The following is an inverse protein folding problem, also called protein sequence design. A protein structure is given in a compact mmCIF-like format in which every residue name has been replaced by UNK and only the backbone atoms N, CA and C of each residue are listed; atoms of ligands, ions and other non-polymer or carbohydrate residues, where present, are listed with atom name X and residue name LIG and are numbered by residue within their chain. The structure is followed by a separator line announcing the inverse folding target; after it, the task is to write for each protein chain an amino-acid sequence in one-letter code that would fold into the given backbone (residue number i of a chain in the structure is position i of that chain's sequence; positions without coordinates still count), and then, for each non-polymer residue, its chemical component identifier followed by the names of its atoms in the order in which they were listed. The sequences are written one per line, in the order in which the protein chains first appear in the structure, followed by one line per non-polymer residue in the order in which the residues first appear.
data_IF_097158247452
#
_entry.id   IF_097158247452
#
_cell.length_a   1.000
_cell.length_b   1.000
_cell.length_c   1.000
_cell.angle_alpha   90.00
_cell.angle_beta   90.00
_cell.angle_gamma   90.00
#
_symmetry.space_group_name_H-M   'P 1'
#
loop_
_entity.id
_entity.type
_entity.pdbx_description
1 polymer ?
#
# COMPACT_ATOMS: atom_id res chain seq x y z
N UNK A 1 -27.50 -14.40 42.95
CA UNK A 1 -26.48 -13.34 43.56
C UNK A 1 -26.67 -11.55 42.89
N UNK A 2 -26.52 -10.47 43.73
CA UNK A 2 -27.35 -9.17 43.26
C UNK A 2 -26.23 -8.60 42.43
N UNK A 3 -27.66 -7.79 42.13
CA UNK A 3 -27.12 -6.47 41.28
C UNK A 3 -26.43 -5.38 41.36
N UNK A 4 -25.27 -4.98 40.77
CA UNK A 4 -24.81 -3.62 41.38
C UNK A 4 -23.89 -2.91 39.75
N UNK A 5 -24.95 -1.69 39.19
CA UNK A 5 -24.72 -0.74 38.12
C UNK A 5 -23.62 -0.07 39.31
N UNK A 6 -22.30 0.93 38.68
CA UNK A 6 -21.74 1.97 39.07
C UNK A 6 -21.86 2.71 37.90
N UNK A 7 -23.03 3.62 37.68
CA UNK A 7 -22.77 4.72 37.70
C UNK A 7 -20.94 5.54 37.09
N UNK A 8 -21.05 6.03 35.82
CA UNK A 8 -20.28 7.37 35.79
C UNK A 8 -20.93 8.62 36.07
N UNK A 9 -21.11 9.45 36.62
CA UNK A 9 -21.52 10.76 36.84
C UNK A 9 -21.59 11.41 36.12
N UNK A 10 -22.66 12.34 35.56
CA UNK A 10 -22.45 13.39 34.67
C UNK A 10 -22.12 14.75 35.59
N UNK A 11 -21.66 15.70 35.33
CA UNK A 11 -21.23 16.76 35.28
C UNK A 11 -20.94 18.07 34.41
N UNK A 12 -21.30 18.81 33.80
CA UNK A 12 -22.39 19.77 34.40
C UNK A 12 -22.21 21.23 33.27
N UNK A 13 -23.27 21.20 32.58
CA UNK A 13 -23.54 22.85 32.30
C UNK A 13 -22.55 23.25 30.95
N UNK A 14 -23.26 24.04 30.00
CA UNK A 14 -22.88 24.74 29.24
C UNK A 14 -23.16 25.10 27.80
N UNK A 15 -24.20 25.90 27.64
CA UNK A 15 -25.19 25.95 26.58
C UNK A 15 -24.66 27.34 26.55
N UNK A 16 -23.94 27.14 24.94
CA UNK A 16 -23.79 28.08 24.32
C UNK A 16 -23.76 28.06 22.42
N UNK A 17 -25.05 29.16 22.65
CA UNK A 17 -24.96 29.00 21.20
C UNK A 17 -23.83 29.86 20.48
N UNK A 18 -22.68 28.92 19.98
CA UNK A 18 -21.99 29.56 19.07
C UNK A 18 -22.41 29.32 17.65
N UNK A 19 -23.06 30.49 16.99
CA UNK A 19 -23.24 30.49 15.69
C UNK A 19 -21.81 30.47 15.12
N UNK A 20 -22.02 29.81 14.22
CA UNK A 20 -20.35 28.65 13.08
C UNK A 20 -20.82 29.98 12.18
N UNK A 21 -19.83 30.79 11.95
CA UNK A 21 -19.91 31.42 10.57
C UNK A 21 -19.01 30.32 9.23
N UNK A 22 -20.01 29.74 8.48
CA UNK A 22 -20.25 29.34 7.12
C UNK A 22 -19.10 29.95 6.35
N UNK A 23 -18.28 29.21 5.68
CA UNK A 23 -17.79 29.50 4.72
C UNK A 23 -16.04 30.26 4.71
N UNK A 24 -15.00 29.22 4.93
CA UNK A 24 -14.22 29.46 3.78
C UNK A 24 -13.81 27.87 3.33
N UNK A 25 -14.86 28.07 1.68
CA UNK A 25 -13.74 27.05 0.91
C UNK A 25 -12.42 27.22 0.50
N UNK A 26 -11.35 26.62 0.76
CA UNK A 26 -10.14 26.63 0.16
C UNK A 26 -10.39 26.86 -1.30
N UNK A 27 -9.79 28.00 -1.81
CA UNK A 27 -9.98 28.69 -2.98
C UNK A 27 -9.50 28.02 -4.42
N UNK A 28 -10.14 26.84 -4.88
CA UNK A 28 -10.23 26.09 -5.87
C UNK A 28 -11.02 26.86 -7.09
N UNK A 29 -9.25 27.27 -7.73
CA UNK A 29 -9.82 27.93 -9.07
C UNK A 29 -11.54 28.12 -10.10
N UNK A 30 -11.66 29.27 -10.00
CA UNK A 30 -13.06 29.76 -10.60
C UNK A 30 -11.93 31.03 -12.09
N UNK A 31 -11.56 30.59 -12.50
CA UNK A 31 -11.84 31.56 -14.03
C UNK A 31 -13.11 31.81 -14.57
N UNK A 32 -14.04 33.35 -13.82
CA UNK A 32 -15.25 34.06 -14.20
C UNK A 32 -14.40 34.41 -15.53
N UNK A 33 -14.86 33.62 -17.35
CA UNK A 33 -14.52 34.68 -18.32
C UNK A 33 -15.13 36.05 -18.15
N UNK A 34 -14.66 36.55 -17.97
CA UNK A 34 -15.19 38.31 -18.27
C UNK A 34 -14.41 38.89 -19.30
N UNK A 35 -15.41 39.09 -20.43
CA UNK A 35 -15.09 39.78 -21.30
C UNK A 35 -14.85 40.91 -21.14
N UNK A 36 -14.09 41.44 -21.77
CA UNK A 36 -13.41 42.95 -22.30
C UNK A 36 -12.06 42.93 -23.14
N UNK A 37 -13.20 42.76 -24.64
CA UNK A 37 -11.68 42.94 -25.86
C UNK A 37 -11.37 44.37 -25.60
N UNK A 38 -9.94 44.75 -25.39
CA UNK A 38 -9.15 46.02 -25.24
C UNK A 38 -7.93 45.54 -26.16
N UNK A 39 -8.14 45.61 -27.55
CA UNK A 39 -7.16 45.51 -28.26
C UNK A 39 -5.78 46.37 -27.68
N UNK A 40 -4.49 45.78 -27.15
CA UNK A 40 -3.28 46.64 -26.73
C UNK A 40 -2.46 45.92 -27.83
N UNK A 41 -1.81 46.25 -28.83
CA UNK A 41 -0.61 46.22 -29.33
C UNK A 41 0.46 46.19 -28.18
N UNK A 42 0.70 45.09 -27.90
CA UNK A 42 2.32 45.50 -27.22
C UNK A 42 2.86 44.12 -27.10
N UNK A 43 4.26 44.03 -27.70
CA UNK A 43 5.44 43.62 -28.30
C UNK A 43 5.02 42.18 -26.83
N UNK A 44 5.44 40.94 -27.88
CA UNK A 44 5.73 39.42 -27.52
C UNK A 44 7.04 39.21 -26.36
N UNK A 45 6.42 39.74 -25.42
CA UNK A 45 7.65 39.39 -23.72
C UNK A 45 7.55 37.69 -24.33
N UNK A 46 8.17 37.19 -24.41
CA UNK A 46 9.32 35.92 -24.32
C UNK A 46 8.32 35.05 -23.08
N UNK A 47 7.63 33.94 -22.88
CA UNK A 47 7.71 33.15 -22.34
C UNK A 47 8.38 33.12 -21.00
N UNK A 48 8.05 33.19 -19.63
CA UNK A 48 9.05 32.90 -18.86
C UNK A 48 9.72 31.65 -18.90
N UNK A 49 11.10 30.99 -18.60
CA UNK A 49 11.41 29.91 -18.70
C UNK A 49 10.98 28.92 -18.14
N UNK A 50 10.86 27.75 -18.06
CA UNK A 50 10.48 26.80 -17.12
C UNK A 50 11.13 26.51 -15.67
N UNK A 51 10.67 26.92 -14.71
CA UNK A 51 11.68 27.06 -13.36
C UNK A 51 11.61 25.42 -12.97
N UNK A 52 12.72 25.22 -13.50
CA UNK A 52 12.86 23.55 -13.19
C UNK A 52 13.44 23.91 -11.45
N UNK A 53 12.20 23.87 -10.76
CA UNK A 53 12.48 23.97 -9.53
C UNK A 53 13.49 22.59 -8.65
N UNK A 54 14.97 22.72 -8.58
CA UNK A 54 15.25 21.58 -7.76
C UNK A 54 15.33 21.64 -6.45
N UNK A 55 14.72 20.34 -6.03
CA UNK A 55 14.69 20.00 -4.87
C UNK A 55 16.08 19.46 -4.37
N UNK A 56 16.61 20.04 -3.95
CA UNK A 56 17.79 19.88 -2.78
C UNK A 56 17.31 19.48 -1.55
N UNK A 57 17.42 18.18 -1.52
CA UNK A 57 17.06 17.37 -0.31
C UNK A 57 18.31 18.05 0.41
N UNK A 58 17.80 17.58 1.65
CA UNK A 58 18.97 17.73 2.83
C UNK A 58 19.70 16.95 2.90
N UNK A 59 20.73 16.77 3.51
CA UNK A 59 21.89 15.61 3.76
C UNK A 59 20.81 14.46 4.66
N UNK A 60 20.42 15.22 5.58
CA UNK A 60 19.70 13.90 6.75
C UNK A 60 18.27 13.48 5.53
N UNK A 61 17.50 14.56 4.65
CA UNK A 61 16.81 13.79 3.79
C UNK A 61 17.53 12.30 2.83
N UNK A 62 18.37 12.97 2.25
CA UNK A 62 19.41 12.07 1.88
C UNK A 62 19.52 10.46 2.13
N UNK A 63 20.00 11.00 3.51
CA UNK A 63 20.30 9.67 4.43
C UNK A 63 19.06 8.91 4.43
N UNK A 64 18.13 9.45 4.93
CA UNK A 64 16.73 8.99 5.17
C UNK A 64 16.15 8.11 4.09
N UNK A 65 16.52 8.76 2.65
CA UNK A 65 15.87 8.01 1.40
C UNK A 65 16.75 6.36 1.19
N UNK A 66 18.20 6.90 1.76
CA UNK A 66 19.09 5.69 1.03
C UNK A 66 18.71 4.28 2.28
N UNK A 67 18.43 5.03 3.34
CA UNK A 67 17.79 3.97 4.72
C UNK A 67 16.69 2.97 4.51
N UNK A 68 15.88 4.11 3.69
CA UNK A 68 14.94 3.32 3.49
C UNK A 68 14.58 2.56 2.19
N UNK A 69 15.68 3.18 1.10
CA UNK A 69 15.83 1.95 0.18
C UNK A 69 16.24 0.40 0.51
N UNK A 70 17.54 1.01 1.27
CA UNK A 70 18.18 -0.21 1.59
C UNK A 70 17.47 -1.48 2.26
N UNK A 71 16.77 -0.67 3.36
CA UNK A 71 15.57 -1.61 3.95
C UNK A 71 14.24 -2.55 3.24
N UNK A 72 13.76 -1.24 2.06
CA UNK A 72 12.99 -2.16 1.14
C UNK A 72 13.82 -3.15 0.39
N UNK A 73 14.66 -2.91 0.08
CA UNK A 73 15.36 -3.74 -0.70
C UNK A 73 15.85 -5.34 0.20
N UNK A 74 16.31 -5.16 1.38
CA UNK A 74 16.58 -6.29 2.11
C UNK A 74 15.33 -7.07 2.35
N UNK A 75 13.89 -6.38 2.67
CA UNK A 75 12.41 -6.84 2.75
C UNK A 75 12.31 -7.57 1.38
N UNK A 76 12.57 -7.16 0.74
CA UNK A 76 12.38 -8.11 -1.00
C UNK A 76 13.04 -9.00 -1.15
N UNK A 77 14.51 -8.82 -0.70
CA UNK A 77 15.18 -9.98 -0.80
C UNK A 77 14.91 -11.16 0.03
N UNK A 78 14.28 -11.20 1.47
CA UNK A 78 13.93 -11.99 2.64
C UNK A 78 12.69 -12.37 1.88
N UNK A 79 11.75 -11.47 1.66
CA UNK A 79 10.20 -12.24 0.84
C UNK A 79 10.21 -13.29 -0.42
N UNK A 80 11.52 -12.90 -1.28
CA UNK A 80 11.97 -13.75 -2.22
C UNK A 80 12.82 -14.71 -1.50
N UNK A 81 13.20 -15.09 -1.02
CA UNK A 81 14.03 -16.25 -0.26
C UNK A 81 12.77 -17.32 0.34
N UNK A 82 11.65 -16.88 0.93
CA UNK A 82 10.67 -17.13 1.44
C UNK A 82 9.88 -17.92 0.55
N UNK A 83 9.30 -17.14 -0.24
CA UNK A 83 9.08 -17.67 -1.59
C UNK A 83 9.48 -18.96 -2.89
N UNK A 84 10.85 -18.80 -2.70
CA UNK A 84 11.39 -19.75 -3.74
C UNK A 84 11.95 -21.00 -2.15
N UNK A 85 11.81 -21.03 -0.75
CA UNK A 85 11.60 -22.27 -0.30
C UNK A 85 9.67 -22.88 0.08
N UNK A 86 9.20 -21.67 0.15
CA UNK A 86 7.51 -22.29 -0.13
C UNK A 86 7.57 -23.04 -1.70
N UNK A 87 7.92 -22.87 -3.12
CA UNK A 87 8.19 -23.02 -3.99
C UNK A 87 8.65 -24.66 -4.62
N UNK A 88 9.42 -24.21 -3.73
CA UNK A 88 10.67 -25.92 -3.55
C UNK A 88 9.69 -27.37 -2.59
N UNK A 89 9.00 -26.55 -1.57
CA UNK A 89 8.60 -27.73 -0.91
C UNK A 89 7.29 -28.23 -1.49
N UNK A 90 6.68 -27.26 -2.31
CA UNK A 90 5.28 -27.72 -2.90
C UNK A 90 5.58 -28.32 -4.00
N UNK A 91 6.47 -28.37 -4.72
CA UNK A 91 7.50 -29.25 -5.67
C UNK A 91 7.63 -30.35 -4.98
N UNK A 92 8.48 -30.25 -3.76
CA UNK A 92 9.02 -32.24 -3.35
C UNK A 92 7.85 -32.75 -2.83
N UNK A 93 6.64 -31.71 -2.18
CA UNK A 93 5.60 -32.38 -1.56
C UNK A 93 4.85 -33.39 -3.11
N UNK A 94 4.84 -32.49 -4.23
CA UNK A 94 4.22 -33.07 -5.77
C UNK A 94 5.07 -33.96 -6.10
N UNK A 95 6.33 -34.50 -6.16
CA UNK A 95 7.39 -35.31 -6.58
C UNK A 95 7.15 -36.43 -5.74
N UNK A 96 6.79 -36.18 -4.25
CA UNK A 96 6.58 -37.16 -3.37
C UNK A 96 5.33 -37.96 -3.46
N UNK A 97 4.10 -37.28 -3.75
CA UNK A 97 2.70 -37.64 -4.30
C UNK A 97 3.13 -38.77 -5.75
N UNK A 98 3.84 -37.81 -6.38
CA UNK A 98 3.67 -39.07 -7.99
C UNK A 98 4.19 -40.22 -7.95
N UNK A 99 5.72 -39.75 -7.02
CA UNK A 99 6.08 -41.13 -6.30
C UNK A 99 5.74 -42.32 -5.85
N UNK A 100 5.37 -41.96 -4.92
CA UNK A 100 3.77 -42.53 -4.11
C UNK A 100 3.05 -43.14 -5.48
N UNK A 101 2.34 -42.57 -5.69
CA UNK A 101 0.98 -43.10 -6.74
C UNK A 101 1.80 -44.26 -7.78
N UNK A 102 2.92 -43.74 -8.09
CA UNK A 102 3.78 -44.64 -9.22
C UNK A 102 3.89 -45.98 -8.34
N UNK A 103 4.89 -45.76 -7.02
CA UNK A 103 5.13 -47.16 -6.35
C UNK A 103 3.94 -47.69 -5.97
N UNK A 104 2.82 -47.39 -5.72
CA UNK A 104 1.60 -48.29 -5.64
C UNK A 104 0.79 -48.87 -6.97
N UNK A 105 0.84 -48.11 -7.78
CA UNK A 105 0.35 -49.17 -9.01
C UNK A 105 1.36 -49.74 -9.60
N UNK A 106 2.77 -49.66 -9.48
CA UNK A 106 3.52 -50.92 -9.43
C UNK A 106 3.21 -52.43 -8.18
N UNK A 107 2.94 -51.99 -7.11
CA UNK A 107 2.61 -52.46 -6.08
C UNK A 107 1.57 -53.38 -6.78
N UNK A 108 0.34 -52.59 -6.83
CA UNK A 108 -1.13 -53.45 -7.20
C UNK A 108 -1.00 -54.15 -8.73
N UNK A 109 -0.41 -53.95 -9.46
CA UNK A 109 -0.46 -54.51 -10.88
C UNK A 109 0.73 -55.80 -10.73
N UNK A 110 1.83 -55.42 -10.07
CA UNK A 110 3.10 -56.82 -10.27
C UNK A 110 3.46 -57.43 -9.02
N UNK A 111 3.32 -57.30 -7.93
CA UNK A 111 3.94 -57.59 -6.25
C UNK A 111 2.47 -58.38 -5.60
N UNK A 112 1.46 -57.44 -5.96
CA UNK A 112 0.46 -57.65 -5.16
C UNK A 112 -0.32 -58.96 -5.56
N UNK A 113 -0.19 -59.31 -7.09
CA UNK A 113 -1.06 -60.86 -7.63
C UNK A 113 0.01 -61.78 -7.42
N UNK A 114 1.59 -61.81 -7.34
CA UNK A 114 2.60 -62.23 -7.01
C UNK A 114 2.44 -62.89 -5.94
N UNK A 115 2.17 -62.10 -4.78
CA UNK A 115 2.14 -62.94 -3.59
C UNK A 115 0.89 -63.78 -3.18
N UNK A 116 -0.49 -64.14 -4.24
CA UNK A 116 -1.49 -64.56 -4.37
C UNK A 116 -0.99 -65.55 -5.28
N UNK A 117 -0.12 -66.11 -5.54
CA UNK A 117 0.36 -67.61 -6.56
C UNK A 117 1.02 -68.38 -5.53
#
# INVERSE_FOLDING_TARGET
MAKSKIDVTRTAHGTDKSKHPSQSSPGFFNPTVSSNARKRKRDEAAAPPPTTREIRLTTTEFLLMSILEELKLRNQIELMKLKIADDKEQAEMEALKEKEERDQAHFESEIRPAMFM
#
